data_IF_695151506647
#
_entry.id   IF_695151506647
#
_cell.length_a   1.000
_cell.length_b   1.000
_cell.length_c   1.000
_cell.angle_alpha   90.00
_cell.angle_beta   90.00
_cell.angle_gamma   90.00
#
_symmetry.space_group_name_H-M   'P 1'
#
loop_
_entity.id
_entity.type
_entity.pdbx_description
1 polymer ?
#
# COMPACT_ATOMS: atom_id res chain seq x y z
N UNK A 1 18.29 4.15 9.59
CA UNK A 1 16.89 3.92 9.16
C UNK A 1 16.04 3.45 10.46
N UNK A 2 16.33 2.69 10.93
CA UNK A 2 15.37 2.68 12.37
C UNK A 2 14.86 4.34 13.15
N UNK A 3 15.88 4.86 13.32
CA UNK A 3 15.33 6.44 13.44
C UNK A 3 14.31 6.83 12.82
N UNK A 4 13.89 6.23 11.61
CA UNK A 4 13.31 6.92 10.53
C UNK A 4 11.42 6.31 10.54
N UNK A 5 11.93 5.09 11.36
CA UNK A 5 10.74 4.41 11.64
C UNK A 5 10.22 4.94 12.99
N UNK A 6 10.94 5.06 13.60
CA UNK A 6 10.65 6.27 15.04
C UNK A 6 9.62 7.55 14.42
N UNK A 7 10.57 7.79 14.29
CA UNK A 7 9.63 9.18 13.88
C UNK A 7 8.69 9.21 12.92
N UNK A 8 8.45 8.58 12.38
CA UNK A 8 7.03 8.08 11.50
C UNK A 8 6.14 7.79 12.71
N UNK A 9 6.78 6.90 13.46
CA UNK A 9 5.56 6.32 14.75
C UNK A 9 5.06 7.69 15.52
N UNK A 10 6.13 8.42 16.45
CA UNK A 10 5.47 9.54 17.01
C UNK A 10 4.45 10.33 16.41
N UNK A 11 5.29 10.98 14.67
CA UNK A 11 4.14 11.69 14.08
C UNK A 11 2.93 10.63 13.83
N UNK A 12 2.76 9.50 13.83
CA UNK A 12 0.97 8.87 14.00
C UNK A 12 0.77 8.88 15.15
N UNK A 13 1.63 8.62 15.61
CA UNK A 13 0.02 9.01 17.22
C UNK A 13 -0.10 9.87 17.88
N UNK A 14 1.17 11.14 17.42
CA UNK A 14 0.45 12.34 17.85
C UNK A 14 -0.71 12.72 17.21
N UNK A 15 -0.65 12.10 15.82
CA UNK A 15 -1.70 12.82 15.09
C UNK A 15 -3.06 11.59 15.51
N UNK A 16 -3.18 10.72 16.00
CA UNK A 16 -4.27 9.68 16.41
C UNK A 16 -4.73 10.49 17.55
N UNK A 17 -3.89 10.82 18.52
CA UNK A 17 -4.19 11.62 19.53
C UNK A 17 -4.88 12.80 18.90
N UNK A 18 -4.80 13.91 18.03
CA UNK A 18 -5.06 15.04 17.36
C UNK A 18 -6.30 14.90 17.08
N UNK A 19 -6.95 13.55 16.15
CA UNK A 19 -8.11 13.93 15.56
C UNK A 19 -8.68 12.39 16.22
N UNK A 20 -8.68 12.07 16.89
CA UNK A 20 -9.35 10.82 17.27
C UNK A 20 -9.67 10.75 18.73
N UNK A 21 -10.08 11.78 19.30
CA UNK A 21 -9.93 11.72 20.91
C UNK A 21 -10.97 11.06 21.30
N UNK A 22 -12.37 10.51 20.73
CA UNK A 22 -13.24 10.01 21.22
C UNK A 22 -13.19 8.61 21.08
N UNK A 23 -12.55 7.54 20.99
CA UNK A 23 -12.60 6.16 20.82
C UNK A 23 -12.08 5.43 22.06
N UNK A 24 -11.39 6.23 23.36
CA UNK A 24 -10.76 5.70 24.18
C UNK A 24 -12.04 5.27 25.65
N UNK A 25 -13.32 5.59 25.52
CA UNK A 25 -14.11 5.27 26.08
C UNK A 25 -14.49 3.54 26.24
N UNK A 26 -13.57 2.68 26.96
CA UNK A 26 -14.02 1.63 27.58
C UNK A 26 -13.06 0.75 27.70
N UNK A 27 -11.65 0.88 27.62
CA UNK A 27 -10.56 0.27 28.78
C UNK A 27 -9.37 1.26 29.15
N UNK A 28 -8.99 0.64 30.20
CA UNK A 28 -8.11 1.70 31.07
C UNK A 28 -7.08 1.00 30.60
N UNK A 29 -6.95 -0.02 29.54
CA UNK A 29 -5.39 0.01 29.11
C UNK A 29 -5.03 0.66 27.61
N UNK A 30 -5.69 1.43 26.71
CA UNK A 30 -5.51 2.18 26.25
C UNK A 30 -4.48 2.92 26.15
N UNK A 31 -4.11 3.83 27.50
CA UNK A 31 -3.07 5.08 27.18
C UNK A 31 -1.27 4.01 26.96
N UNK A 32 -1.61 3.16 27.44
CA UNK A 32 -0.23 2.17 27.34
C UNK A 32 0.13 1.67 25.93
N UNK A 33 -0.95 1.83 24.64
CA UNK A 33 -0.32 1.26 23.69
C UNK A 33 -0.34 2.86 23.03
N UNK A 34 0.16 3.80 23.37
CA UNK A 34 0.65 5.20 22.51
C UNK A 34 2.16 4.84 22.65
N UNK A 35 2.85 4.13 23.44
CA UNK A 35 4.14 4.12 22.92
C UNK A 35 4.79 3.48 21.47
N UNK A 36 5.64 4.44 21.03
CA UNK A 36 6.02 4.02 19.67
C UNK A 36 6.22 2.27 19.82
N UNK A 37 7.20 1.67 20.34
CA UNK A 37 7.46 0.51 21.09
C UNK A 37 6.41 -0.51 20.57
N UNK A 38 5.00 -0.14 21.05
CA UNK A 38 4.10 -0.78 21.02
C UNK A 38 2.87 -0.74 19.59
N UNK A 39 3.45 0.41 19.17
CA UNK A 39 2.51 0.48 17.85
C UNK A 39 3.65 -0.59 16.63
N UNK A 40 5.37 -0.52 16.86
CA UNK A 40 6.16 -1.18 16.15
C UNK A 40 5.95 -2.66 16.38
N UNK A 41 5.52 -2.98 17.34
CA UNK A 41 5.25 -4.64 18.09
C UNK A 41 4.05 -5.11 17.25
N UNK A 42 3.44 -3.91 16.60
CA UNK A 42 2.14 -4.48 15.94
C UNK A 42 2.31 -4.66 14.45
N UNK A 43 3.46 -4.12 14.19
CA UNK A 43 3.68 -4.79 12.50
C UNK A 43 4.67 -5.36 12.71
N UNK A 44 4.44 -6.71 11.75
CA UNK A 44 4.97 -7.65 10.73
C UNK A 44 5.75 -7.85 9.87
N UNK A 45 7.52 -7.84 9.90
CA UNK A 45 8.00 -7.41 8.53
C UNK A 45 8.45 -9.07 8.34
N UNK A 46 8.27 -9.16 7.06
CA UNK A 46 9.01 -10.15 5.89
C UNK A 46 9.37 -9.79 4.77
N UNK A 47 11.17 -9.98 5.29
CA UNK A 47 11.98 -9.73 3.92
C UNK A 47 11.73 -10.57 2.80
N UNK A 48 11.77 -10.42 1.46
CA UNK A 48 11.94 -11.32 0.41
C UNK A 48 12.95 -11.33 -0.20
N UNK A 49 13.86 -12.18 -0.61
CA UNK A 49 14.84 -12.13 -1.88
C UNK A 49 14.40 -12.99 -2.79
N UNK A 50 13.40 -13.48 -3.20
CA UNK A 50 13.05 -13.95 -4.26
C UNK A 50 11.65 -14.31 -5.01
N UNK A 51 11.41 -14.49 -6.15
CA UNK A 51 9.71 -14.53 -6.52
C UNK A 51 9.34 -15.57 -6.28
N UNK A 52 10.00 -16.77 -6.09
CA UNK A 52 9.91 -17.94 -5.10
C UNK A 52 9.35 -18.13 -3.77
N UNK A 53 10.13 -17.30 -3.15
CA UNK A 53 9.63 -16.76 -1.58
C UNK A 53 8.80 -15.92 -1.47
N UNK A 54 8.59 -14.75 -2.22
CA UNK A 54 7.35 -14.16 -2.75
C UNK A 54 5.72 -15.32 -2.93
N UNK A 55 6.16 -16.22 -3.38
CA UNK A 55 4.59 -16.91 -3.75
C UNK A 55 4.44 -17.73 -2.53
N UNK A 56 6.03 -18.44 -1.69
CA UNK A 56 5.93 -18.54 -0.37
C UNK A 56 4.78 -18.15 0.77
N UNK A 57 4.99 -17.12 0.81
CA UNK A 57 4.62 -16.07 1.63
C UNK A 57 3.06 -15.84 1.82
N UNK A 58 3.22 -15.30 0.09
CA UNK A 58 1.64 -14.94 -0.01
C UNK A 58 0.77 -16.41 0.05
N UNK A 59 1.50 -17.71 -0.10
CA UNK A 59 0.69 -18.72 0.29
C UNK A 59 0.65 -19.15 1.87
N UNK A 60 1.88 -19.39 2.65
CA UNK A 60 1.87 -19.25 3.81
C UNK A 60 0.57 -17.76 4.68
N UNK A 61 0.39 -17.14 3.93
CA UNK A 61 -0.45 -15.71 4.54
C UNK A 61 -2.31 -16.19 5.23
N UNK A 62 -2.53 -17.23 4.45
CA UNK A 62 -3.73 -17.79 5.39
C UNK A 62 -3.72 -18.13 6.67
N UNK A 63 -2.41 -18.99 6.47
CA UNK A 63 -2.36 -19.64 7.80
C UNK A 63 -2.20 -18.69 8.98
N UNK A 64 -1.00 -17.51 8.47
CA UNK A 64 -0.59 -16.71 9.42
C UNK A 64 -2.04 -15.26 9.91
N UNK A 65 -2.38 -15.15 8.97
CA UNK A 65 -3.80 -14.48 9.26
C UNK A 65 -5.10 -15.11 10.31
N UNK A 66 -4.97 -16.69 10.09
CA UNK A 66 -5.54 -17.29 10.56
C UNK A 66 -5.14 -16.91 12.71
N UNK A 67 -3.68 -17.16 12.56
CA UNK A 67 -2.84 -17.11 13.83
C UNK A 67 -2.88 -15.41 14.54
N UNK A 68 -3.08 -14.46 13.29
CA UNK A 68 -3.37 -13.32 13.86
C UNK A 68 -4.35 -12.62 13.31
N UNK A 69 -5.62 -12.42 13.69
CA UNK A 69 -6.72 -12.01 13.63
C UNK A 69 -7.19 -10.62 13.70
N UNK A 70 -5.97 -10.04 14.14
CA UNK A 70 -6.22 -8.47 14.96
C UNK A 70 -5.19 -7.94 13.17
N UNK A 71 -4.78 -8.65 12.07
CA UNK A 71 -4.16 -7.84 10.81
C UNK A 71 -5.08 -7.56 10.25
N UNK A 72 -5.48 -5.82 9.95
CA UNK A 72 -6.02 -5.42 9.06
C UNK A 72 -5.71 -4.74 7.84
N UNK A 73 -4.25 -5.00 7.68
CA UNK A 73 -3.77 -4.52 6.27
C UNK A 73 -2.55 -5.30 6.00
N UNK A 74 -2.26 -5.57 4.89
CA UNK A 74 -1.76 -6.02 3.99
C UNK A 74 -0.97 -5.70 3.20
N UNK A 75 0.34 -4.74 3.04
CA UNK A 75 1.31 -4.17 2.52
C UNK A 75 2.28 -4.87 1.71
N UNK A 76 2.49 -5.23 0.36
CA UNK A 76 3.44 -5.47 -0.43
C UNK A 76 4.55 -4.34 -1.35
N UNK A 77 5.22 -3.99 -0.55
CA UNK A 77 6.36 -3.54 -1.38
C UNK A 77 7.71 -3.93 -1.99
N UNK A 78 8.10 -4.40 -3.22
CA UNK A 78 6.95 -3.86 -4.00
C UNK A 78 6.44 -5.61 -4.70
N UNK A 79 5.35 -5.94 -5.52
CA UNK A 79 5.38 -7.46 -6.16
C UNK A 79 6.11 -7.26 -7.51
N UNK A 80 6.98 -6.18 -8.22
CA UNK A 80 7.03 -5.90 -9.17
C UNK A 80 8.70 -6.16 -9.23
N UNK A 81 9.59 -5.86 -8.54
CA UNK A 81 10.74 -6.58 -8.12
C UNK A 81 11.10 -7.56 -8.42
N UNK A 82 10.96 -9.02 -7.93
CA UNK A 82 11.06 -10.38 -7.78
C UNK A 82 11.07 -10.29 -9.83
N UNK A 83 9.55 -10.27 -9.95
CA UNK A 83 8.86 -10.86 -10.97
C UNK A 83 9.51 -9.78 -12.44
N UNK A 84 10.47 -9.62 -12.28
CA UNK A 84 10.67 -8.55 -13.33
C UNK A 84 12.24 -9.09 -13.53
N UNK A 85 13.26 -9.55 -13.05
CA UNK A 85 14.66 -10.13 -13.21
C UNK A 85 14.72 -11.58 -13.61
N UNK A 86 13.82 -12.43 -12.57
CA UNK A 86 14.16 -13.70 -12.94
C UNK A 86 13.05 -14.98 -13.80
N UNK A 87 12.93 -14.33 -14.56
CA UNK A 87 11.52 -14.81 -15.55
C UNK A 87 11.79 -14.37 -16.88
N UNK A 88 12.55 -15.87 -17.39
CA UNK A 88 12.80 -16.36 -19.32
C UNK A 88 11.13 -16.49 -19.54
N UNK A 89 10.20 -17.29 -19.11
CA UNK A 89 9.26 -17.89 -19.23
C UNK A 89 7.95 -16.40 -19.31
N UNK A 90 7.37 -15.55 -20.01
CA UNK A 90 6.83 -14.43 -19.63
C UNK A 90 5.31 -14.71 -19.54
N UNK A 91 5.16 -15.87 -20.13
CA UNK A 91 3.10 -16.57 -20.25
C UNK A 91 3.32 -16.99 -18.77
N UNK A 92 4.34 -17.76 -17.96
CA UNK A 92 4.51 -18.38 -16.92
C UNK A 92 3.85 -17.14 -15.91
N UNK A 93 4.79 -16.59 -15.88
CA UNK A 93 4.78 -15.37 -14.91
C UNK A 93 3.89 -14.45 -14.95
N UNK A 94 2.99 -14.64 -16.21
CA UNK A 94 1.61 -13.45 -16.17
C UNK A 94 0.82 -14.48 -15.30
N UNK A 95 1.19 -16.16 -15.66
CA UNK A 95 -0.32 -16.54 -15.14
C UNK A 95 -0.12 -17.14 -13.53
N UNK A 96 1.29 -17.03 -13.09
CA UNK A 96 1.51 -16.61 -11.73
C UNK A 96 1.67 -15.72 -11.10
N UNK A 97 0.97 -14.36 -11.64
CA UNK A 97 0.81 -13.50 -11.56
C UNK A 97 -0.46 -13.46 -11.02
N UNK A 98 -1.39 -13.56 -11.99
CA UNK A 98 -3.00 -13.70 -11.96
C UNK A 98 -3.03 -14.77 -11.07
N UNK A 99 -2.90 -15.86 -10.46
CA UNK A 99 -2.74 -16.14 -8.99
C UNK A 99 -2.56 -16.19 -8.00
N UNK A 100 -1.38 -15.19 -7.78
CA UNK A 100 -1.45 -13.95 -6.52
C UNK A 100 -2.29 -13.07 -6.35
N UNK A 101 -2.72 -12.72 -7.47
CA UNK A 101 -3.67 -11.32 -7.22
C UNK A 101 -5.06 -12.14 -6.90
N UNK A 102 -5.74 -13.43 -7.48
CA UNK A 102 -6.49 -14.39 -7.06
C UNK A 102 -6.49 -14.29 -5.66
N UNK A 103 -5.38 -14.86 -5.39
CA UNK A 103 -5.24 -15.30 -4.18
C UNK A 103 -5.50 -14.05 -2.49
N UNK A 104 -4.65 -13.03 -3.15
CA UNK A 104 -5.06 -12.06 -2.36
C UNK A 104 -6.14 -11.33 -2.34
N UNK A 105 -7.05 -10.66 -3.13
CA UNK A 105 -8.46 -11.02 -3.22
C UNK A 105 -9.25 -11.65 -2.32
N UNK A 106 -8.72 -13.01 -2.47
CA UNK A 106 -9.60 -13.89 -1.23
C UNK A 106 -8.96 -13.70 0.23
N UNK A 107 -8.35 -13.51 0.13
CA UNK A 107 -7.56 -13.14 1.78
C UNK A 107 -8.23 -11.95 1.68
N UNK A 108 -8.24 -10.93 1.10
CA UNK A 108 -9.13 -9.30 2.11
C UNK A 108 -10.47 -9.81 2.51
N UNK A 109 -11.18 -10.58 0.83
CA UNK A 109 -12.59 -10.56 1.43
C UNK A 109 -12.84 -11.29 2.96
N UNK A 110 -12.27 -12.94 3.33
CA UNK A 110 -12.41 -13.62 3.92
C UNK A 110 -11.88 -12.98 5.33
N UNK A 111 -10.95 -12.37 5.36
CA UNK A 111 -10.36 -11.60 6.41
C UNK A 111 -10.64 -10.11 6.94
N UNK A 112 -11.62 -9.64 6.18
CA UNK A 112 -12.20 -8.27 6.15
C UNK A 112 -10.69 -7.08 6.13
N UNK A 113 -9.66 -7.11 5.56
CA UNK A 113 -8.44 -6.85 5.31
C UNK A 113 -8.16 -5.76 4.28
N UNK A 114 -7.40 -4.71 4.34
CA UNK A 114 -7.22 -3.53 3.17
C UNK A 114 -5.80 -4.98 2.28
N UNK A 115 -5.57 -4.98 1.42
CA UNK A 115 -3.71 -5.42 0.65
C UNK A 115 -3.82 -4.02 -0.34
N UNK A 116 -2.72 -3.56 0.17
CA UNK A 116 -1.72 -2.73 -0.74
C UNK A 116 -0.59 -3.03 -1.76
N UNK A 117 -0.48 -3.21 -2.73
CA UNK A 117 0.65 -3.27 -3.47
C UNK A 117 0.75 -2.08 -4.32
N UNK A 118 2.24 -2.09 -3.81
CA UNK A 118 3.42 -1.35 -4.76
C UNK A 118 3.76 -1.83 -5.96
N UNK A 119 3.22 -0.78 -7.03
CA UNK A 119 4.20 -1.30 -8.22
C UNK A 119 4.66 -0.19 -8.88
N UNK A 120 5.73 -0.61 -9.73
CA UNK A 120 7.10 0.52 -10.43
C UNK A 120 6.53 1.03 -11.39
N UNK A 121 6.89 2.25 -12.14
CA UNK A 121 6.48 2.45 -13.82
C UNK A 121 8.13 1.68 -14.36
N UNK A 122 7.75 1.77 -16.20
CA UNK A 122 8.49 1.13 -16.53
C UNK A 122 8.37 2.17 -17.96
N UNK A 123 9.21 2.27 -19.05
CA UNK A 123 9.34 2.97 -20.47
C UNK A 123 8.85 2.01 -21.34
N UNK A 124 7.69 2.35 -21.82
CA UNK A 124 7.37 1.32 -23.11
C UNK A 124 7.44 1.54 -24.55
N UNK A 125 8.70 1.29 -25.87
CA UNK A 125 8.65 2.33 -26.95
C UNK A 125 7.27 1.77 -27.34
N UNK A 126 6.88 2.40 -28.13
CA UNK A 126 5.47 2.08 -29.31
C UNK A 126 5.70 3.31 -30.01
N UNK A 127 5.41 3.21 -31.27
CA UNK A 127 5.25 4.01 -32.53
C UNK A 127 6.10 5.43 -32.47
N UNK A 128 7.61 4.74 -32.35
CA UNK A 128 8.74 6.10 -31.93
C UNK A 128 8.83 7.04 -31.31
N UNK A 129 8.12 6.60 -30.01
CA UNK A 129 7.54 6.84 -28.73
C UNK A 129 7.78 6.27 -27.47
N UNK A 130 8.71 7.32 -26.32
CA UNK A 130 8.62 6.23 -25.22
C UNK A 130 7.81 7.06 -24.47
N UNK A 131 6.66 6.12 -23.79
CA UNK A 131 5.39 6.35 -22.93
C UNK A 131 5.87 5.48 -21.65
N UNK A 132 5.27 6.42 -20.83
CA UNK A 132 5.87 5.51 -19.04
C UNK A 132 4.32 4.80 -18.94
N UNK A 133 4.22 3.55 -18.71
CA UNK A 133 3.80 2.60 -18.45
C UNK A 133 3.82 1.52 -17.14
N UNK A 134 2.43 1.10 -16.53
CA UNK A 134 3.03 0.60 -15.47
C UNK A 134 3.54 -1.24 -15.76
N UNK A 135 4.39 -1.23 -14.95
CA UNK A 135 5.32 -2.67 -14.59
C UNK A 135 4.07 -4.34 -15.00
N UNK A 136 4.62 -4.95 -15.24
CA UNK A 136 4.00 -6.33 -15.13
C UNK A 136 3.01 -6.08 -16.54
N UNK A 137 2.68 -4.85 -17.06
CA UNK A 137 1.26 -5.00 -18.31
C UNK A 137 0.14 -4.91 -18.12
N UNK A 138 -0.53 -5.00 -18.66
CA UNK A 138 -1.95 -4.49 -18.63
C UNK A 138 -2.86 -5.58 -17.92
N UNK A 139 -2.72 -6.82 -18.53
CA UNK A 139 -3.28 -8.07 -17.24
C UNK A 139 -3.26 -8.05 -15.62
N UNK A 140 -2.20 -7.70 -15.57
CA UNK A 140 -1.98 -7.44 -13.87
C UNK A 140 -2.48 -5.92 -13.57
N UNK A 141 -2.04 -4.57 -14.20
CA UNK A 141 -2.60 -3.70 -13.99
C UNK A 141 -4.35 -3.60 -13.74
N UNK A 142 -5.29 -4.98 -14.55
CA UNK A 142 -6.59 -4.84 -14.47
C UNK A 142 -7.21 -5.91 -13.06
N UNK A 143 -6.10 -6.37 -12.43
CA UNK A 143 -6.56 -7.72 -11.11
C UNK A 143 -6.38 -5.91 -10.35
N UNK A 144 -6.08 -5.05 -9.66
CA UNK A 144 -6.46 -4.01 -8.99
C UNK A 144 -7.63 -3.70 -8.99
N UNK A 145 -8.57 -3.23 -8.26
CA UNK A 145 -9.94 -2.58 -7.79
C UNK A 145 -9.47 -1.27 -8.08
N UNK A 146 -8.53 -0.96 -6.80
CA UNK A 146 -8.21 0.96 -7.06
C UNK A 146 -7.14 0.70 -7.60
N UNK A 147 -6.40 2.14 -8.52
CA UNK A 147 -5.14 2.28 -8.85
C UNK A 147 -4.81 3.26 -8.41
N UNK A 148 -4.16 4.19 -7.50
CA UNK A 148 -3.50 5.49 -7.32
C UNK A 148 -2.04 5.64 -8.03
N UNK A 149 -1.93 6.24 -8.78
CA UNK A 149 -0.76 6.75 -9.31
C UNK A 149 0.05 8.04 -8.79
N UNK A 150 1.44 7.95 -7.96
CA UNK A 150 2.14 9.04 -7.13
C UNK A 150 3.24 9.77 -8.54
N UNK A 151 2.72 10.49 -8.80
CA UNK A 151 4.19 11.64 -9.57
C UNK A 151 4.32 12.77 -9.31
N UNK A 152 4.93 13.39 -9.72
CA UNK A 152 5.61 15.01 -9.91
C UNK A 152 5.00 15.45 -11.12
N UNK A 153 4.36 16.99 -10.33
CA UNK A 153 3.56 17.89 -11.07
C UNK A 153 4.82 19.33 -10.63
N UNK A 154 6.11 19.45 -11.35
CA UNK A 154 6.80 20.42 -10.75
C UNK A 154 7.71 20.31 -9.43
N UNK A 155 7.67 21.10 -8.63
CA UNK A 155 8.05 20.79 -7.10
C UNK A 155 6.99 20.14 -5.81
N UNK A 156 6.05 20.01 -6.55
CA UNK A 156 4.69 19.32 -5.94
C UNK A 156 4.59 17.92 -6.06
N UNK A 157 4.23 16.63 -5.17
CA UNK A 157 3.83 15.81 -5.18
C UNK A 157 2.46 15.72 -5.51
N UNK A 158 1.91 14.87 -6.30
CA UNK A 158 0.55 14.62 -6.62
C UNK A 158 0.56 13.39 -6.66
N UNK A 159 -1.06 12.92 -6.39
CA UNK A 159 -1.33 11.63 -6.42
C UNK A 159 -2.96 11.45 -7.03
N UNK A 160 -3.24 10.87 -8.26
CA UNK A 160 -4.33 10.77 -9.05
C UNK A 160 -4.38 9.22 -8.83
N UNK A 161 -5.92 9.11 -8.72
CA UNK A 161 -6.87 7.95 -8.70
C UNK A 161 -7.05 7.82 -9.85
N UNK A 162 -6.68 6.71 -10.88
CA UNK A 162 -6.60 6.27 -12.12
C UNK A 162 -7.52 5.42 -12.52
N UNK A 163 -7.80 4.57 -11.40
CA UNK A 163 -8.99 3.48 -11.76
C UNK A 163 -9.38 3.15 -10.29
N UNK A 164 -10.83 3.44 -10.01
CA UNK A 164 -11.91 2.70 -8.93
C UNK A 164 -12.85 2.95 -9.37
N UNK A 165 -13.77 1.39 -8.67
CA UNK A 165 -15.31 0.88 -8.49
C UNK A 165 -16.32 2.30 -8.48
N UNK A 166 -15.86 3.16 -7.23
CA UNK A 166 -16.88 3.67 -6.41
C UNK A 166 -16.92 4.87 -6.76
N UNK A 167 -15.16 5.66 -7.24
CA UNK A 167 -14.87 7.15 -6.81
C UNK A 167 -14.30 7.47 -8.12
N UNK A 168 -14.82 8.46 -8.31
CA UNK A 168 -14.61 9.38 -9.99
C UNK A 168 -13.24 9.51 -9.67
N UNK A 169 -12.50 9.61 -11.16
CA UNK A 169 -11.41 10.13 -10.97
C UNK A 169 -10.64 11.56 -11.01
N UNK A 170 -9.95 11.52 -10.01
CA UNK A 170 -9.53 12.74 -9.07
C UNK A 170 -7.78 12.78 -8.81
N UNK A 171 -6.93 14.26 -9.23
CA UNK A 171 -5.69 13.94 -8.21
C UNK A 171 -5.70 15.23 -7.14
N UNK A 172 -4.85 15.06 -6.05
CA UNK A 172 -4.63 15.60 -5.01
C UNK A 172 -3.19 16.13 -4.79
N UNK A 173 -2.70 16.98 -4.47
CA UNK A 173 -1.46 17.63 -4.16
C UNK A 173 -1.49 16.55 -2.73
N UNK A 174 -0.10 16.24 -2.58
CA UNK A 174 0.26 15.82 -1.26
C UNK A 174 1.70 16.18 -0.29
N UNK A 175 2.14 16.47 0.46
CA UNK A 175 3.48 16.64 1.38
C UNK A 175 4.19 15.32 1.86
N UNK A 176 5.43 15.18 1.48
CA UNK A 176 6.06 14.02 2.91
C UNK A 176 7.35 14.89 3.45
N UNK A 177 6.51 15.06 5.01
CA UNK A 177 7.11 15.29 5.99
C UNK A 177 7.53 14.69 7.12
N UNK A 178 8.48 15.17 7.86
CA UNK A 178 9.16 14.00 9.43
C UNK A 178 8.24 13.58 9.92
N UNK A 179 6.63 13.60 9.88
CA UNK A 179 5.81 13.19 10.50
C UNK A 179 4.95 11.82 9.47
N UNK A 180 5.49 12.32 8.37
CA UNK A 180 4.78 10.99 6.94
C UNK A 180 4.00 11.69 6.00
N UNK A 181 2.78 11.09 5.54
CA UNK A 181 2.36 11.92 4.39
C UNK A 181 1.38 12.56 5.11
N UNK A 182 0.70 13.95 4.46
CA UNK A 182 0.09 15.13 5.06
C UNK A 182 -0.45 15.98 3.87
N UNK A 183 -1.33 16.57 3.74
CA UNK A 183 -1.69 17.48 3.03
C UNK A 183 -0.68 18.60 2.65
N UNK A 184 -0.53 18.84 1.00
CA UNK A 184 0.37 20.14 0.60
C UNK A 184 -0.59 21.04 0.96
N UNK A 185 -0.06 22.40 2.18
CA UNK A 185 -0.42 23.42 2.36
C UNK A 185 -0.95 24.06 0.99
N UNK A 186 -2.28 24.81 0.66
CA UNK A 186 -2.77 25.53 0.27
C UNK A 186 -3.01 25.15 -1.44
N UNK A 187 -4.80 24.25 -1.41
CA UNK A 187 -5.58 24.09 -1.89
C UNK A 187 -6.95 24.19 -1.26
N UNK A 188 -7.95 24.51 -1.30
CA UNK A 188 -9.40 24.98 -0.50
C UNK A 188 -10.04 23.78 -0.70
N UNK A 189 -9.85 22.31 -0.63
CA UNK A 189 -10.94 21.27 -0.33
C UNK A 189 -11.29 21.04 0.42
N UNK A 190 -11.92 21.47 0.67
CA UNK A 190 -13.15 21.21 2.04
C UNK A 190 -13.36 20.05 2.11
N UNK A 191 -13.24 19.14 3.19
CA UNK A 191 -13.06 17.50 3.26
C UNK A 191 -14.79 17.36 2.65
N UNK A 192 -15.29 17.22 2.26
CA UNK A 192 -16.48 16.17 1.46
C UNK A 192 -16.54 15.36 2.85
N UNK A 193 -16.80 15.48 3.85
CA UNK A 193 -17.82 14.82 5.16
C UNK A 193 -18.68 13.55 4.17
N UNK A 194 -18.27 12.43 3.54
CA UNK A 194 -19.20 11.06 3.54
C UNK A 194 -19.57 10.91 4.59
N UNK A 195 -21.07 11.13 4.73
CA UNK A 195 -21.82 10.90 5.78
C UNK A 195 -22.33 9.39 5.29
#
# INVERSE_FOLDING_TARGET
MVERVYQIAEGCISDIMEYFPCHHDKSSSGQENLQPESFLAGIYYFRICSYTEQIAVINYLEKFLGEHKDVRIVIIDSVTFHFRQDFDDLALRTRVLCGLSLKLMKLSKSYNLAVVLLNQVTTKFTEGSFQLTLALGDSWSHSCTNRLILYWKGNERCAYLDKSPSLPVASTPYAVTSKGVRDAGSSSCKRVRVM
#
